data_IF_497573622386
#
_entry.id   IF_497573622386
#
_cell.length_a   1.000
_cell.length_b   1.000
_cell.length_c   1.000
_cell.angle_alpha   90.00
_cell.angle_beta   90.00
_cell.angle_gamma   90.00
#
_symmetry.space_group_name_H-M   'P 1'
#
loop_
_entity.id
_entity.type
_entity.pdbx_description
1 polymer ?
#
# COMPACT_ATOMS: atom_id res chain seq x y z
N UNK A 1 -13.94 0.39 1.23
CA UNK A 1 -13.09 1.39 0.41
C UNK A 1 -13.55 1.22 -1.22
N UNK A 2 -13.45 2.18 -1.79
CA UNK A 2 -13.29 2.40 -3.15
C UNK A 2 -12.20 2.97 -3.45
N UNK A 3 -11.45 1.97 -4.27
CA UNK A 3 -9.86 2.61 -4.84
C UNK A 3 -10.09 2.48 -6.31
N UNK A 4 -9.81 3.29 -7.46
CA UNK A 4 -9.34 3.20 -8.29
C UNK A 4 -8.42 3.61 -8.91
N UNK A 5 -8.05 2.36 -9.64
CA UNK A 5 -6.38 2.21 -10.23
C UNK A 5 -6.01 2.44 -11.84
N UNK A 6 -5.36 3.57 -12.26
CA UNK A 6 -5.37 3.39 -13.16
C UNK A 6 -3.62 2.82 -14.02
N UNK A 7 -4.46 1.15 -14.72
CA UNK A 7 -3.27 0.54 -15.38
C UNK A 7 -2.63 1.41 -16.42
N UNK A 8 -1.66 2.10 -17.07
CA UNK A 8 -1.11 2.64 -18.48
C UNK A 8 -0.65 1.23 -19.16
N UNK A 9 -0.66 0.10 -18.58
CA UNK A 9 -0.23 -1.34 -19.25
C UNK A 9 -1.33 -2.18 -19.54
N UNK A 10 -2.64 -1.66 -18.85
CA UNK A 10 -3.51 -2.79 -18.68
C UNK A 10 -3.04 -3.42 -17.38
N UNK A 11 -3.94 -4.68 -17.20
CA UNK A 11 -3.65 -5.83 -16.02
C UNK A 11 -2.98 -6.41 -16.67
N UNK A 12 -1.83 -7.01 -15.69
CA UNK A 12 -0.76 -8.51 -16.24
C UNK A 12 -2.32 -9.63 -16.27
N UNK A 13 -2.25 -10.01 -17.60
CA UNK A 13 -2.80 -11.29 -18.14
C UNK A 13 -2.55 -12.51 -16.90
N UNK A 14 -3.20 -12.98 -16.04
CA UNK A 14 -2.94 -14.25 -14.66
C UNK A 14 -3.33 -15.27 -15.90
N UNK A 15 -2.42 -16.02 -15.90
CA UNK A 15 -2.54 -17.23 -16.39
C UNK A 15 -3.87 -18.54 -16.34
N UNK A 16 -3.67 -17.92 -17.98
CA UNK A 16 -4.83 -19.88 -18.04
C UNK A 16 -5.02 -19.79 -19.55
N UNK A 17 -4.48 -20.99 -20.39
CA UNK A 17 -4.36 -21.20 -21.47
C UNK A 17 -3.26 -20.28 -22.49
N UNK A 18 -2.31 -21.40 -22.73
CA UNK A 18 -1.64 -21.75 -24.14
C UNK A 18 -1.32 -20.41 -25.26
N UNK A 19 -0.27 -20.45 -25.55
CA UNK A 19 0.67 -19.94 -26.04
C UNK A 19 0.50 -18.84 -27.50
N UNK A 20 0.49 -17.76 -27.04
CA UNK A 20 1.30 -17.03 -28.04
C UNK A 20 1.89 -15.77 -27.80
N UNK A 21 3.09 -15.50 -29.00
CA UNK A 21 4.26 -14.15 -28.22
C UNK A 21 3.45 -12.87 -29.11
N UNK A 22 2.27 -12.43 -28.54
CA UNK A 22 1.57 -11.35 -29.28
C UNK A 22 2.31 -10.49 -27.84
N UNK A 23 3.25 -9.84 -28.28
CA UNK A 23 3.75 -8.11 -28.05
C UNK A 23 3.05 -7.09 -28.36
N UNK A 24 1.61 -7.28 -28.22
CA UNK A 24 0.73 -5.84 -28.29
C UNK A 24 0.58 -5.35 -26.86
N UNK A 25 0.87 -4.22 -26.75
CA UNK A 25 0.69 -3.39 -25.36
C UNK A 25 -0.67 -3.74 -24.94
N UNK A 26 -0.97 -3.69 -23.57
CA UNK A 26 -2.18 -4.15 -23.26
C UNK A 26 -3.16 -3.18 -23.07
N UNK A 27 -3.89 -2.70 -23.34
CA UNK A 27 -4.17 -1.97 -23.68
C UNK A 27 -4.84 -0.49 -22.02
N UNK A 28 -4.77 0.63 -22.40
CA UNK A 28 -4.84 1.54 -20.66
C UNK A 28 -6.48 0.98 -20.01
N UNK A 29 -6.06 0.50 -18.79
CA UNK A 29 -7.28 -0.38 -18.31
C UNK A 29 -7.71 0.62 -17.10
N UNK A 30 -8.50 0.61 -16.32
CA UNK A 30 -9.06 1.47 -15.11
C UNK A 30 -9.43 0.27 -14.52
N UNK A 31 -8.79 -0.15 -12.81
CA UNK A 31 -8.60 -1.29 -11.99
C UNK A 31 -10.06 -0.19 -10.75
N UNK A 32 -11.10 -0.79 -11.34
CA UNK A 32 -11.61 -0.65 -9.84
C UNK A 32 -11.93 -1.53 -8.79
N UNK A 33 -11.14 -1.54 -7.78
CA UNK A 33 -10.68 -2.15 -6.51
C UNK A 33 -11.90 -1.54 -5.38
N UNK A 34 -13.00 -2.49 -5.35
CA UNK A 34 -14.14 -2.42 -4.08
C UNK A 34 -13.65 -3.14 -2.64
N UNK A 35 -13.38 -2.83 -2.23
CA UNK A 35 -12.62 -2.99 -0.79
C UNK A 35 -13.86 -3.22 0.08
N UNK A 36 -14.23 -4.16 0.34
CA UNK A 36 -15.33 -4.62 1.91
C UNK A 36 -14.53 -5.43 2.82
N UNK A 37 -15.04 -5.20 3.68
CA UNK A 37 -14.57 -5.85 5.11
C UNK A 37 -13.12 -5.44 5.45
N UNK A 38 -12.34 -5.68 6.65
CA UNK A 38 -10.92 -5.14 6.39
C UNK A 38 -10.06 -6.13 7.44
N UNK A 39 -10.95 -7.79 7.61
CA UNK A 39 -10.11 -8.58 8.20
C UNK A 39 -8.71 -9.20 7.64
N UNK A 40 -7.98 -9.70 7.97
CA UNK A 40 -6.35 -10.17 7.17
C UNK A 40 -7.03 -11.57 6.72
N UNK A 41 -6.93 -11.49 5.38
CA UNK A 41 -6.98 -12.64 4.92
C UNK A 41 -5.74 -13.76 5.46
N UNK A 42 -5.94 -15.09 4.63
CA UNK A 42 -5.11 -16.10 4.77
C UNK A 42 -3.81 -15.71 4.15
N UNK A 43 -4.17 -15.72 3.24
CA UNK A 43 -2.44 -14.95 2.33
C UNK A 43 -1.80 -14.12 3.19
N UNK A 44 -2.20 -13.05 3.93
CA UNK A 44 -1.78 -12.19 4.90
C UNK A 44 -1.54 -12.63 5.94
N UNK A 45 -1.85 -13.49 6.40
CA UNK A 45 -1.23 -14.25 7.74
C UNK A 45 0.11 -14.95 7.18
N UNK A 46 -0.09 -15.91 6.11
CA UNK A 46 1.27 -16.65 5.70
C UNK A 46 2.24 -15.57 5.00
N UNK A 47 1.86 -14.61 5.21
CA UNK A 47 3.23 -14.10 4.30
C UNK A 47 3.44 -13.36 5.56
N UNK A 48 3.20 -13.12 6.18
CA UNK A 48 3.79 -12.11 7.69
C UNK A 48 4.46 -13.59 8.46
N UNK A 49 3.80 -14.51 8.57
CA UNK A 49 4.51 -15.43 8.99
C UNK A 49 5.87 -16.05 8.35
N UNK A 50 5.73 -15.88 7.24
CA UNK A 50 7.02 -16.39 6.00
C UNK A 50 7.91 -15.03 6.33
N UNK A 51 7.60 -13.93 7.20
CA UNK A 51 8.60 -12.79 6.82
C UNK A 51 9.03 -12.80 8.38
N UNK A 52 8.36 -13.24 9.41
CA UNK A 52 9.05 -13.80 10.80
C UNK A 52 9.95 -14.31 10.51
N UNK A 53 9.62 -15.55 9.62
CA UNK A 53 10.46 -16.70 9.60
C UNK A 53 11.88 -16.21 9.14
N UNK A 54 12.36 -15.53 8.23
CA UNK A 54 13.00 -14.98 7.61
C UNK A 54 13.73 -14.05 8.10
N UNK A 55 13.22 -13.31 8.83
CA UNK A 55 13.78 -12.30 10.59
C UNK A 55 14.44 -13.33 11.29
N UNK A 56 14.03 -14.22 11.65
CA UNK A 56 15.22 -14.98 12.24
C UNK A 56 15.97 -15.37 12.13
N UNK A 57 16.50 -15.83 10.69
CA UNK A 57 17.89 -16.19 9.86
C UNK A 57 18.66 -14.90 10.29
N UNK A 58 18.34 -13.37 9.98
CA UNK A 58 19.20 -12.41 10.15
C UNK A 58 19.92 -12.07 11.30
N UNK A 59 19.35 -12.42 12.57
CA UNK A 59 20.47 -12.17 13.61
C UNK A 59 21.85 -13.47 13.15
N UNK A 60 22.66 -12.79 13.69
CA UNK A 60 24.13 -13.61 13.76
C UNK A 60 24.47 -13.97 14.77
N UNK A 61 24.70 -15.34 14.46
CA UNK A 61 24.55 -16.48 15.87
C UNK A 61 24.37 -18.04 15.07
N UNK A 62 23.73 -17.94 13.95
CA UNK A 62 23.57 -18.95 13.40
C UNK A 62 24.66 -19.78 12.23
N UNK A 63 25.53 -19.10 11.91
CA UNK A 63 26.55 -19.56 11.00
C UNK A 63 27.83 -20.26 11.62
N UNK A 64 27.81 -20.87 13.13
CA UNK A 64 29.09 -21.15 13.57
C UNK A 64 28.78 -22.67 14.14
N UNK A 65 27.77 -24.06 13.50
CA UNK A 65 28.48 -25.22 14.08
C UNK A 65 28.17 -25.32 12.27
N UNK A 66 29.06 -26.71 12.01
CA UNK A 66 29.00 -27.37 10.53
C UNK A 66 28.26 -28.55 11.13
N UNK A 67 27.15 -28.86 10.65
CA UNK A 67 26.39 -29.87 11.19
C UNK A 67 24.55 -29.31 11.08
N UNK A 68 23.96 -29.46 10.26
CA UNK A 68 22.42 -29.80 9.93
C UNK A 68 21.24 -29.16 10.80
N UNK A 69 21.68 -27.94 11.09
CA UNK A 69 20.60 -27.17 11.51
C UNK A 69 20.27 -25.36 11.05
N UNK A 70 19.78 -24.92 10.04
CA UNK A 70 20.19 -23.39 9.07
C UNK A 70 19.29 -22.49 9.61
N UNK A 71 18.89 -22.82 11.07
CA UNK A 71 17.75 -22.22 11.63
C UNK A 71 17.39 -21.30 12.85
N UNK A 72 18.63 -21.00 13.53
CA UNK A 72 18.45 -21.05 14.82
C UNK A 72 19.36 -20.20 15.15
N UNK A 73 19.65 -18.98 14.57
CA UNK A 73 20.18 -17.47 15.20
C UNK A 73 19.41 -16.77 16.14
N UNK A 74 18.02 -16.32 16.09
CA UNK A 74 17.03 -15.96 17.21
C UNK A 74 16.64 -17.30 18.68
N UNK A 75 16.44 -18.09 17.92
CA UNK A 75 15.61 -19.31 18.89
C UNK A 75 16.76 -19.98 20.07
N UNK A 76 17.91 -19.24 19.68
CA UNK A 76 19.06 -19.32 20.69
C UNK A 76 19.20 -18.96 22.32
N UNK A 77 18.24 -17.94 21.94
CA UNK A 77 18.04 -16.91 23.24
C UNK A 77 16.19 -17.74 23.61
N UNK A 78 15.60 -18.64 23.97
CA UNK A 78 14.86 -19.45 23.88
C UNK A 78 14.43 -18.72 25.43
N UNK A 79 14.97 -18.71 26.69
CA UNK A 79 14.56 -18.29 27.93
C UNK A 79 14.68 -16.69 28.04
N UNK A 80 15.15 -16.01 27.35
CA UNK A 80 15.50 -14.45 27.39
C UNK A 80 14.31 -14.11 26.48
N UNK A 81 14.20 -14.54 25.52
CA UNK A 81 12.99 -13.67 24.69
C UNK A 81 12.04 -13.29 24.78
N UNK A 82 11.12 -14.27 25.36
CA UNK A 82 9.98 -14.66 25.72
C UNK A 82 9.56 -13.40 26.89
N UNK A 83 10.24 -13.28 27.54
CA UNK A 83 10.03 -12.18 28.74
C UNK A 83 10.50 -11.11 28.36
N UNK A 84 11.65 -10.94 27.35
CA UNK A 84 11.76 -9.15 26.96
C UNK A 84 11.47 -8.47 25.59
N UNK A 85 10.46 -9.83 24.75
CA UNK A 85 10.35 -9.18 23.29
C UNK A 85 8.86 -8.60 23.95
N UNK A 86 8.10 -6.99 23.53
CA UNK A 86 6.81 -7.03 23.55
C UNK A 86 6.73 -6.16 21.97
N UNK A 87 5.44 -6.66 21.30
CA UNK A 87 5.62 -6.71 20.00
C UNK A 87 4.27 -4.99 20.41
N UNK A 88 4.34 -3.92 19.28
CA UNK A 88 3.69 -3.36 19.53
C UNK A 88 2.82 -2.59 18.03
N UNK A 89 1.25 -2.62 17.66
CA UNK A 89 0.50 -2.80 17.05
C UNK A 89 -0.25 -1.46 17.13
N UNK A 90 -1.08 -0.86 16.02
CA UNK A 90 -2.18 -0.30 16.25
C UNK A 90 -3.41 -1.23 16.33
N UNK A 91 -4.48 -0.37 16.94
CA UNK A 91 -6.01 -1.05 17.36
C UNK A 91 -7.01 -1.43 16.23
N UNK A 92 -6.10 -1.23 15.31
CA UNK A 92 -6.54 -2.38 14.18
C UNK A 92 -7.03 -3.37 14.10
N UNK A 93 -7.49 -4.72 14.02
CA UNK A 93 -7.55 -5.99 13.72
C UNK A 93 -6.96 -6.78 13.13
N UNK A 94 -6.64 -6.32 11.88
CA UNK A 94 -5.89 -6.56 11.10
C UNK A 94 -4.27 -6.59 11.16
N UNK A 95 -4.05 -5.23 11.67
CA UNK A 95 -2.55 -4.95 11.76
C UNK A 95 -2.48 -5.96 13.34
N UNK A 96 -3.34 -5.90 13.66
CA UNK A 96 -2.75 -7.06 15.37
C UNK A 96 -2.47 -8.18 14.72
N UNK A 97 -3.75 -9.14 14.19
CA UNK A 97 -3.38 -10.06 13.47
C UNK A 97 -2.49 -10.42 12.34
N UNK A 98 -1.80 -9.39 11.91
CA UNK A 98 -0.25 -9.46 11.18
C UNK A 98 0.81 -9.77 12.13
N UNK A 99 0.90 -8.50 13.27
CA UNK A 99 2.02 -8.54 13.93
C UNK A 99 1.76 -10.19 14.78
N UNK A 100 0.84 -10.46 15.22
CA UNK A 100 0.59 -11.80 16.06
C UNK A 100 1.12 -13.11 14.91
N UNK A 101 0.85 -12.92 13.59
CA UNK A 101 1.47 -13.88 12.76
C UNK A 101 3.02 -13.82 12.48
N UNK A 102 3.44 -12.59 12.62
CA UNK A 102 4.81 -12.23 12.03
C UNK A 102 5.74 -12.75 13.43
N UNK A 103 5.09 -12.71 14.82
CA UNK A 103 5.96 -13.11 16.23
C UNK A 103 5.68 -14.52 16.00
N UNK A 104 4.69 -15.54 15.42
CA UNK A 104 4.70 -16.62 15.35
C UNK A 104 5.78 -17.22 14.70
N UNK A 105 6.24 -16.66 13.48
CA UNK A 105 7.31 -16.90 12.79
C UNK A 105 8.40 -16.49 13.09
N UNK A 106 8.69 -15.87 13.82
CA UNK A 106 9.93 -15.05 14.31
C UNK A 106 10.31 -15.91 15.60
N UNK A 107 9.56 -16.38 16.33
CA UNK A 107 9.78 -16.54 17.76
C UNK A 107 9.60 -18.78 17.44
N UNK A 108 8.98 -19.19 16.13
CA UNK A 108 8.77 -20.32 16.48
C UNK A 108 7.44 -21.33 17.23
N UNK A 109 6.51 -20.04 17.05
CA UNK A 109 5.99 -20.61 18.18
C UNK A 109 4.46 -21.47 17.20
N UNK A 110 3.79 -22.83 17.99
CA UNK A 110 3.06 -23.30 17.42
C UNK A 110 1.81 -23.29 18.00
N UNK A 111 0.75 -23.36 17.57
CA UNK A 111 -1.11 -22.98 17.95
C UNK A 111 -1.36 -21.41 17.36
N UNK A 112 -2.79 -21.77 17.36
CA UNK A 112 -3.18 -19.95 16.71
C UNK A 112 -3.00 -19.40 17.42
N UNK A 113 -3.18 -17.84 16.05
CA UNK A 113 -2.94 -16.35 16.08
C UNK A 113 -3.27 -15.60 17.57
N UNK A 114 -4.21 -16.18 18.24
CA UNK A 114 -5.60 -15.32 18.99
C UNK A 114 -4.21 -15.67 20.41
N UNK A 115 -3.91 -16.74 21.01
CA UNK A 115 -3.13 -16.39 22.25
C UNK A 115 -1.98 -15.93 22.17
N UNK A 116 -1.35 -15.89 20.90
CA UNK A 116 -0.13 -15.02 20.55
C UNK A 116 0.01 -13.69 20.95
N UNK A 117 -1.59 -13.38 19.58
CA UNK A 117 -2.12 -12.13 20.02
C UNK A 117 -1.79 -11.09 21.46
N UNK A 118 -2.89 -12.06 22.25
CA UNK A 118 -3.37 -11.66 23.64
C UNK A 118 -1.57 -11.25 24.67
N UNK A 119 -0.70 -12.34 23.86
CA UNK A 119 0.34 -12.45 25.34
C UNK A 119 1.62 -11.70 24.38
N UNK A 120 1.42 -11.32 23.72
CA UNK A 120 2.95 -10.96 22.69
C UNK A 120 2.47 -9.18 22.04
N UNK A 121 1.49 -9.28 21.85
CA UNK A 121 1.11 -7.92 20.89
C UNK A 121 -0.25 -7.29 21.61
N UNK A 122 1.07 -6.08 22.23
CA UNK A 122 0.27 -4.77 23.17
C UNK A 122 -0.52 -3.95 22.26
N UNK A 123 -1.58 -3.55 22.37
CA UNK A 123 -2.40 -2.13 21.38
C UNK A 123 -1.46 -1.00 22.54
N UNK A 124 -0.80 -0.29 21.95
CA UNK A 124 -0.32 1.07 22.57
C UNK A 124 -0.68 1.86 20.74
N UNK A 125 -0.89 3.46 21.59
CA UNK A 125 -0.41 4.56 20.85
C UNK A 125 1.52 4.35 20.77
N UNK A 126 1.98 3.77 19.67
CA UNK A 126 3.57 4.55 19.83
C UNK A 126 4.37 5.47 19.34
N UNK A 127 3.07 6.70 19.85
CA UNK A 127 3.57 7.95 20.08
C UNK A 127 4.13 8.44 21.31
N UNK A 128 4.21 7.45 22.36
CA UNK A 128 5.39 7.27 23.45
C UNK A 128 5.98 6.31 23.44
N UNK A 129 6.82 5.64 22.17
CA UNK A 129 7.89 4.49 22.33
C UNK A 129 8.94 5.46 21.81
N UNK A 130 9.20 6.29 21.13
CA UNK A 130 10.18 7.17 20.45
C UNK A 130 10.14 8.32 20.50
N UNK A 131 11.41 9.13 20.81
CA UNK A 131 11.47 10.14 21.73
C UNK A 131 11.58 10.99 21.10
N UNK A 132 10.91 11.30 19.20
CA UNK A 132 10.74 11.82 18.05
C UNK A 132 9.48 12.12 17.58
N UNK A 133 8.50 11.74 17.82
CA UNK A 133 7.48 11.43 17.26
C UNK A 133 6.48 13.24 17.16
N UNK A 134 6.73 13.61 18.30
CA UNK A 134 5.78 14.96 19.11
C UNK A 134 6.33 15.93 17.84
N UNK A 135 7.65 15.89 17.58
CA UNK A 135 8.16 17.07 16.31
C UNK A 135 7.55 16.41 15.03
N UNK A 136 8.04 15.02 14.51
CA UNK A 136 7.56 14.22 13.23
C UNK A 136 6.07 14.94 13.26
N UNK A 137 5.32 14.72 14.31
CA UNK A 137 3.91 15.04 13.98
C UNK A 137 3.55 16.36 13.39
N UNK A 138 4.19 17.48 14.22
CA UNK A 138 3.89 18.90 14.30
C UNK A 138 4.28 19.27 12.61
N UNK A 139 5.57 18.49 12.26
CA UNK A 139 6.13 18.78 10.82
C UNK A 139 4.95 18.36 9.60
N UNK A 140 4.63 16.87 9.81
CA UNK A 140 3.85 16.40 8.95
C UNK A 140 2.26 16.89 8.97
N UNK A 141 1.58 17.96 10.05
CA UNK A 141 0.36 18.41 10.03
C UNK A 141 0.72 19.86 8.91
N UNK A 142 2.05 20.57 9.48
CA UNK A 142 2.65 21.29 8.78
C UNK A 142 2.32 21.28 7.28
N UNK A 143 2.95 20.49 6.54
CA UNK A 143 3.36 20.20 5.30
C UNK A 143 2.05 19.66 4.53
N UNK A 144 0.90 19.45 5.76
CA UNK A 144 -0.48 19.03 5.13
C UNK A 144 -1.43 20.00 4.47
N UNK A 145 -1.23 20.87 5.48
CA UNK A 145 -1.89 22.32 5.52
C UNK A 145 -1.24 23.08 4.51
N UNK A 146 0.06 23.14 4.07
CA UNK A 146 0.79 23.57 2.85
C UNK A 146 -0.11 23.41 1.79
N UNK A 147 -0.07 21.98 1.61
CA UNK A 147 -0.20 21.38 0.30
C UNK A 147 -2.22 21.61 0.18
N UNK A 148 -2.46 21.41 1.67
CA UNK A 148 -3.96 21.64 1.32
C UNK A 148 -4.74 23.38 0.26
N UNK A 149 -3.84 24.11 1.34
CA UNK A 149 -3.94 25.64 0.97
C UNK A 149 -3.15 25.64 -0.70
N UNK A 150 -2.12 25.03 -0.93
CA UNK A 150 -1.86 25.41 -2.52
C UNK A 150 -2.91 24.53 -3.12
N UNK A 151 -3.11 23.41 -3.05
CA UNK A 151 -4.05 22.54 -3.97
C UNK A 151 -5.38 23.20 -3.97
N UNK A 152 -6.13 23.76 -3.29
CA UNK A 152 -7.03 23.90 -3.43
C UNK A 152 -7.24 25.82 -3.95
N UNK A 153 -6.06 26.38 -4.39
CA UNK A 153 -6.18 27.29 -5.15
C UNK A 153 -6.74 26.60 -6.91
N UNK A 154 -7.31 27.39 -7.58
CA UNK A 154 -7.76 27.57 -8.49
C UNK A 154 -6.86 28.28 -9.90
N UNK A 155 -5.25 28.16 -9.44
CA UNK A 155 -4.30 28.55 -9.83
C UNK A 155 -3.35 27.17 -10.92
N UNK A 156 -2.38 27.69 -11.69
CA UNK A 156 -1.49 26.80 -12.02
C UNK A 156 -0.07 27.25 -11.13
N UNK A 157 0.75 26.21 -11.12
CA UNK A 157 1.68 26.47 -10.09
C UNK A 157 2.59 27.14 -10.64
N UNK A 158 3.08 28.28 -9.62
CA UNK A 158 3.95 29.26 -9.49
C UNK A 158 5.59 28.47 -9.36
N UNK A 159 6.55 28.69 -9.91
CA UNK A 159 8.11 28.25 -9.30
C UNK A 159 8.27 28.75 -7.67
N UNK A 160 7.50 29.82 -7.11
CA UNK A 160 7.40 29.96 -5.73
C UNK A 160 6.85 28.50 -5.01
N UNK A 161 6.05 27.90 -5.62
CA UNK A 161 5.21 26.80 -5.57
C UNK A 161 6.13 25.21 -5.42
N UNK A 162 6.72 25.52 -6.49
CA UNK A 162 8.08 24.60 -6.86
C UNK A 162 8.67 24.35 -5.83
N UNK A 163 10.01 25.36 -5.03
CA UNK A 163 10.56 25.36 -4.62
C UNK A 163 9.79 25.09 -3.05
N UNK A 164 8.50 24.87 -2.05
CA UNK A 164 8.06 25.63 -1.63
C UNK A 164 7.64 23.50 -1.29
N UNK A 165 7.25 23.04 -2.86
CA UNK A 165 6.41 21.49 -2.50
C UNK A 165 7.65 20.52 -2.74
N UNK A 166 8.90 20.62 -3.68
CA UNK A 166 9.64 20.07 -3.55
C UNK A 166 11.55 21.18 -3.44
N UNK A 167 11.17 21.02 -1.94
CA UNK A 167 12.75 22.03 -1.37
C UNK A 167 13.90 21.10 -2.46
N UNK A 168 14.08 19.64 -2.17
CA UNK A 168 15.05 19.04 -2.51
C UNK A 168 14.80 18.56 -3.74
N UNK A 169 14.37 19.27 -5.11
CA UNK A 169 13.75 19.26 -6.20
C UNK A 169 14.14 17.73 -6.85
N UNK A 170 13.40 17.12 -6.40
CA UNK A 170 12.75 15.48 -6.32
C UNK A 170 12.50 15.78 -7.69
N UNK A 171 12.82 15.19 -8.78
CA UNK A 171 12.34 14.73 -10.38
C UNK A 171 10.87 13.94 -10.32
N UNK A 172 10.55 13.47 -9.15
CA UNK A 172 9.02 12.78 -9.36
C UNK A 172 8.18 14.02 -8.85
N UNK A 173 8.51 14.64 -8.21
CA UNK A 173 7.56 16.12 -7.30
C UNK A 173 7.56 16.57 -8.11
N UNK A 174 8.81 17.36 -9.26
CA UNK A 174 8.22 18.17 -10.21
C UNK A 174 7.91 17.31 -11.46
N UNK A 175 7.64 16.25 -11.73
CA UNK A 175 7.07 15.65 -12.92
C UNK A 175 5.85 15.57 -12.38
N UNK A 176 5.19 15.18 -11.58
CA UNK A 176 3.90 15.42 -11.05
C UNK A 176 3.42 16.76 -11.11
N UNK A 177 3.74 17.60 -10.65
CA UNK A 177 3.77 18.93 -10.27
C UNK A 177 3.34 19.54 -11.70
N UNK A 178 4.38 19.66 -13.10
CA UNK A 178 4.38 19.53 -14.35
C UNK A 178 3.18 18.40 -14.80
N UNK A 179 2.76 17.92 -14.57
CA UNK A 179 1.43 16.91 -14.90
C UNK A 179 0.21 17.93 -14.87
N UNK A 180 -0.25 18.47 -13.23
CA UNK A 180 -1.21 19.04 -12.62
C UNK A 180 -1.21 19.38 -13.39
N UNK A 181 -0.45 20.71 -13.11
CA UNK A 181 -0.64 22.12 -14.02
C UNK A 181 -1.29 23.04 -12.69
N UNK A 182 -2.70 22.49 -13.00
CA UNK A 182 -3.64 23.15 -11.71
C UNK A 182 -4.88 22.00 -11.04
N UNK A 183 -4.01 22.01 -9.67
CA UNK A 183 -4.92 21.00 -8.84
C UNK A 183 -6.46 20.98 -9.38
N UNK A 184 -7.26 22.19 -9.06
CA UNK A 184 -8.82 22.42 -9.09
C UNK A 184 -9.23 22.17 -10.49
N UNK A 185 -8.72 22.55 -11.58
CA UNK A 185 -9.03 21.91 -12.84
C UNK A 185 -8.71 20.50 -13.11
N UNK A 186 -8.34 19.89 -12.80
CA UNK A 186 -7.30 18.33 -13.01
C UNK A 186 -8.92 17.48 -11.46
N UNK A 187 -9.26 18.26 -10.81
CA UNK A 187 -10.00 17.29 -9.89
C UNK A 187 -11.60 17.57 -10.56
N UNK A 188 -11.97 18.76 -11.02
CA UNK A 188 -12.68 19.21 -12.08
C UNK A 188 -12.77 18.14 -12.77
N UNK A 189 -12.06 17.83 -13.89
CA UNK A 189 -11.75 16.55 -15.18
C UNK A 189 -11.82 15.06 -14.67
N UNK A 190 -11.58 14.81 -13.31
CA UNK A 190 -11.48 13.46 -12.78
C UNK A 190 -13.18 13.74 -12.47
N UNK A 191 -13.65 14.48 -12.03
CA UNK A 191 -15.05 14.64 -11.35
C UNK A 191 -15.96 14.66 -12.49
N UNK A 192 -15.96 15.02 -13.40
CA UNK A 192 -16.31 15.17 -14.58
C UNK A 192 -16.50 13.41 -15.43
N UNK A 193 -15.33 12.74 -15.20
CA UNK A 193 -14.82 11.77 -16.19
C UNK A 193 -15.52 10.10 -15.22
N UNK A 194 -16.07 10.43 -13.76
CA UNK A 194 -16.54 10.48 -13.10
C UNK A 194 -17.99 10.06 -12.92
N UNK A 195 -18.53 11.07 -12.94
CA UNK A 195 -19.85 10.96 -13.69
C UNK A 195 -20.53 10.76 -15.62
N UNK A 196 -19.21 10.85 -16.20
CA UNK A 196 -19.54 10.35 -17.45
C UNK A 196 -19.62 8.23 -17.25
N UNK A 197 -18.66 8.19 -16.06
CA UNK A 197 -18.62 6.72 -15.95
C UNK A 197 -20.07 6.34 -15.17
N UNK A 198 -20.61 6.85 -14.25
CA UNK A 198 -22.07 6.71 -13.42
C UNK A 198 -22.98 6.68 -14.57
N UNK A 199 -23.23 7.35 -15.37
CA UNK A 199 -24.11 7.80 -16.28
C UNK A 199 -23.92 6.98 -17.34
N UNK A 200 -23.10 6.18 -17.85
CA UNK A 200 -22.40 4.96 -18.60
C UNK A 200 -23.33 3.29 -17.69
N UNK A 201 -22.75 3.31 -16.78
CA UNK A 201 -23.01 2.12 -15.82
C UNK A 201 -24.84 2.22 -16.21
N UNK A 202 -25.46 3.68 -15.18
CA UNK A 202 -26.72 3.58 -14.94
C UNK A 202 -27.63 3.45 -16.71
N UNK A 203 -26.96 3.91 -17.78
CA UNK A 203 -27.28 3.57 -18.95
C UNK A 203 -27.32 2.17 -19.47
N UNK A 204 -26.20 1.60 -18.74
CA UNK A 204 -26.12 -0.35 -19.05
C UNK A 204 -27.38 -1.07 -17.99
N UNK A 205 -27.50 -0.30 -16.89
CA UNK A 205 -28.27 -0.99 -16.45
C UNK A 205 -29.96 -1.12 -16.94
N UNK A 206 -30.13 0.17 -17.46
CA UNK A 206 -31.55 0.47 -18.35
C UNK A 206 -31.79 -0.18 -19.69
N UNK A 207 -30.46 -0.90 -20.32
CA UNK A 207 -30.64 -1.30 -22.00
C UNK A 207 -29.27 -2.15 -21.69
N UNK A 208 -29.85 -3.94 -21.04
CA UNK A 208 -28.83 -4.99 -21.25
C UNK A 208 -28.46 -5.14 -22.48
N UNK A 209 -29.04 -4.96 -23.57
CA UNK A 209 -29.11 -5.65 -25.20
C UNK A 209 -28.47 -5.46 -25.95
N UNK A 210 -27.10 -3.93 -25.74
CA UNK A 210 -26.35 -3.87 -26.89
C UNK A 210 -24.98 -4.03 -26.20
N UNK A 211 -24.50 -5.42 -26.55
CA UNK A 211 -23.47 -6.44 -26.95
C UNK A 211 -22.39 -5.00 -27.54
N UNK A 212 -22.34 -3.98 -27.76
CA UNK A 212 -20.87 -3.74 -28.21
C UNK A 212 -20.15 -3.15 -27.51
N UNK A 213 -18.83 -3.66 -27.73
CA UNK A 213 -17.50 -2.58 -26.53
C UNK A 213 -17.60 -1.75 -26.74
N UNK A 214 -18.16 -0.93 -26.11
CA UNK A 214 -17.87 0.48 -25.70
C UNK A 214 -16.53 0.96 -25.29
N UNK A 215 -15.84 1.78 -26.78
CA UNK A 215 -14.00 1.96 -26.59
C UNK A 215 -14.44 3.30 -25.90
N UNK A 216 -14.06 3.55 -24.37
CA UNK A 216 -14.15 4.80 -23.98
C UNK A 216 -13.16 5.50 -24.75
N UNK A 217 -12.94 6.88 -24.95
CA UNK A 217 -12.37 7.78 -25.30
C UNK A 217 -11.61 8.33 -24.46
N UNK A 218 -10.63 7.05 -23.43
CA UNK A 218 -9.68 7.08 -22.67
C UNK A 218 -8.72 7.82 -23.28
N UNK A 219 -8.72 9.36 -23.34
CA UNK A 219 -6.96 10.25 -23.68
C UNK A 219 -6.53 9.62 -22.60
N UNK A 220 -5.67 8.94 -22.72
CA UNK A 220 -4.39 8.14 -22.56
C UNK A 220 -3.27 8.79 -21.99
N UNK A 221 -3.52 9.70 -20.37
CA UNK A 221 -2.75 10.29 -20.03
C UNK A 221 -0.84 9.88 -20.13
N UNK A 222 -0.35 9.92 -21.18
CA UNK A 222 0.77 8.80 -21.73
C UNK A 222 1.66 9.98 -20.59
N UNK A 223 2.65 9.26 -19.67
CA UNK A 223 3.45 9.48 -18.91
C UNK A 223 4.70 8.63 -19.95
N UNK A 224 5.44 9.80 -20.79
CA UNK A 224 6.53 9.39 -21.31
C UNK A 224 7.76 9.72 -20.00
N UNK A 225 8.50 9.19 -19.34
CA UNK A 225 9.71 8.60 -18.65
C UNK A 225 10.78 9.49 -19.39
#
# INVERSE_FOLDING_TARGET
KIQLKYLPKGLPKKTSSEDEPNNMPSQPSLLLVVKWGGQLTQTGKNQAEALGKAFRKMYPGGQGAVGDRPDVGLLRLHSTFRHDLKIYASDEGRVQMTAAAFAKGLLALDGELAPILVQMVKSANTNGLLDNDVDSTKEQQKVKHTLHDLLAKDRSFTQEDYDTIAPTRSRSLISSMNYIKNPVSACRNIYQYIHEMIALIQSHELNPTSGKPIVPNIICMRFEM
#
